data_IF_600026717401
#
_entry.id   IF_600026717401
#
_cell.length_a   1.000
_cell.length_b   1.000
_cell.length_c   1.000
_cell.angle_alpha   90.00
_cell.angle_beta   90.00
_cell.angle_gamma   90.00
#
_symmetry.space_group_name_H-M   'P 1'
#
loop_
_entity.id
_entity.type
_entity.pdbx_description
1 polymer ?
#
# COMPACT_ATOMS: atom_id res chain seq x y z
N UNK A 1 -6.36 -5.18 12.44
CA UNK A 1 -6.34 -4.43 13.05
C UNK A 1 -5.85 -4.20 14.53
N UNK A 2 -4.95 -3.55 14.41
CA UNK A 2 -4.77 -2.62 15.57
C UNK A 2 -4.38 -1.40 16.10
N UNK A 3 -5.00 -0.72 17.00
CA UNK A 3 -4.57 0.27 17.78
C UNK A 3 -2.89 0.93 18.01
N UNK A 4 -2.38 1.34 16.81
CA UNK A 4 -1.33 1.49 17.19
C UNK A 4 -0.82 2.24 18.21
N UNK A 5 -1.80 3.12 18.41
CA UNK A 5 -1.78 4.39 20.12
C UNK A 5 -2.36 3.86 21.03
N UNK A 6 -2.98 2.66 21.20
CA UNK A 6 -3.12 2.15 22.33
C UNK A 6 -2.00 2.06 23.11
N UNK A 7 -1.83 2.33 24.87
CA UNK A 7 -1.48 1.94 25.71
C UNK A 7 -1.12 0.73 26.04
N UNK A 8 -2.08 -0.76 25.65
CA UNK A 8 -2.20 -1.72 25.44
C UNK A 8 -1.39 -2.77 24.62
N UNK A 9 -1.20 -2.04 23.63
CA UNK A 9 -0.01 -2.20 22.17
C UNK A 9 1.03 -3.41 22.52
N UNK A 10 1.72 -3.20 23.18
CA UNK A 10 2.56 -4.19 23.18
C UNK A 10 1.64 -5.68 23.78
N UNK A 11 0.88 -5.82 24.58
CA UNK A 11 0.53 -6.49 25.25
C UNK A 11 -0.50 -7.15 24.63
N UNK A 12 -1.15 -6.48 23.39
CA UNK A 12 -2.20 -6.97 22.14
C UNK A 12 -1.06 -8.20 20.99
N UNK A 13 -0.23 -7.19 20.66
CA UNK A 13 0.70 -7.70 19.96
C UNK A 13 1.33 -8.82 19.99
N UNK A 14 1.62 -9.32 21.60
CA UNK A 14 2.50 -10.46 21.95
C UNK A 14 1.04 -11.61 22.07
N UNK A 15 0.20 -11.49 22.45
CA UNK A 15 -1.37 -12.05 22.34
C UNK A 15 -1.52 -12.92 20.95
N UNK A 16 -1.36 -12.03 20.10
CA UNK A 16 -1.86 -12.10 18.42
C UNK A 16 -0.63 -13.00 17.86
N UNK A 17 0.54 -12.50 18.49
CA UNK A 17 1.98 -13.54 17.73
C UNK A 17 2.00 -14.77 18.12
N UNK A 18 0.63 -15.43 19.32
CA UNK A 18 0.49 -17.41 19.45
C UNK A 18 -0.58 -17.40 17.72
N UNK A 19 -0.64 -16.88 17.55
CA UNK A 19 -1.35 -17.24 15.80
C UNK A 19 -0.18 -17.32 15.00
N UNK A 20 0.12 -18.05 14.43
CA UNK A 20 1.15 -18.73 13.57
C UNK A 20 1.01 -18.39 12.61
N UNK A 21 -0.08 -18.05 11.74
CA UNK A 21 -0.25 -17.07 10.71
C UNK A 21 -0.58 -15.65 10.87
N UNK A 22 -0.23 -14.95 11.60
CA UNK A 22 -0.09 -13.52 11.61
C UNK A 22 1.10 -13.41 11.37
N UNK A 23 1.35 -11.94 10.06
CA UNK A 23 2.12 -11.87 9.15
C UNK A 23 2.43 -10.18 9.29
N UNK A 24 1.49 -9.47 9.46
CA UNK A 24 1.55 -7.78 9.86
C UNK A 24 0.21 -7.26 10.52
N UNK A 25 0.48 -6.03 10.34
CA UNK A 25 -1.12 -5.49 10.70
C UNK A 25 -1.16 -4.14 9.98
N UNK A 26 -2.17 -3.90 9.45
CA UNK A 26 -3.22 -2.77 8.27
C UNK A 26 -3.47 -2.09 9.16
N UNK A 27 -2.99 -0.38 8.79
CA UNK A 27 -4.24 0.65 9.34
C UNK A 27 -4.46 1.39 7.90
N UNK A 28 -5.83 2.22 7.92
CA UNK A 28 -6.04 2.88 7.03
C UNK A 28 -5.52 4.59 7.26
N UNK A 29 -4.81 4.64 7.11
CA UNK A 29 -4.14 6.40 7.51
C UNK A 29 -4.35 7.59 6.46
N UNK A 30 -5.23 7.20 5.17
CA UNK A 30 -5.54 8.34 4.42
C UNK A 30 -5.96 9.54 5.46
N UNK A 31 -5.26 10.59 5.48
CA UNK A 31 -5.71 11.95 5.71
C UNK A 31 -5.31 13.17 5.24
N UNK A 32 -5.74 14.08 4.91
CA UNK A 32 -5.60 15.02 4.04
C UNK A 32 -5.90 16.24 4.68
N UNK A 33 -4.68 17.32 4.91
CA UNK A 33 -4.38 18.57 5.88
C UNK A 33 -5.16 19.55 4.94
N UNK A 34 -5.36 19.08 3.50
CA UNK A 34 -5.49 20.16 2.74
C UNK A 34 -7.15 20.41 1.90
N UNK A 35 -7.48 18.95 1.99
CA UNK A 35 -8.80 18.64 1.33
C UNK A 35 -9.57 17.71 2.23
N UNK A 36 -10.19 18.27 3.17
CA UNK A 36 -11.40 17.75 4.09
C UNK A 36 -12.28 16.65 3.87
N UNK A 37 -12.13 16.82 2.38
CA UNK A 37 -13.47 16.23 1.53
C UNK A 37 -12.78 14.44 1.27
N UNK A 38 -11.59 14.55 1.18
CA UNK A 38 -10.84 13.40 1.53
C UNK A 38 -10.75 12.28 2.88
N UNK A 39 -11.79 12.84 3.70
CA UNK A 39 -11.33 12.28 5.22
C UNK A 39 -12.58 11.86 5.63
N UNK A 40 -12.56 10.60 4.84
CA UNK A 40 -13.92 10.11 4.75
C UNK A 40 -13.37 8.55 5.78
N UNK A 41 -12.84 8.34 6.21
CA UNK A 41 -12.53 6.77 6.92
C UNK A 41 -12.53 7.25 8.23
N UNK A 42 -13.54 6.59 9.19
CA UNK A 42 -13.83 6.83 10.95
C UNK A 42 -12.31 6.15 11.20
N UNK A 43 -12.09 7.17 12.15
CA UNK A 43 -10.81 6.68 13.58
C UNK A 43 -9.95 7.27 12.66
N UNK A 44 -9.76 8.28 11.73
CA UNK A 44 -8.80 8.78 10.76
C UNK A 44 -9.12 10.38 11.14
N UNK A 45 -8.64 10.75 12.28
CA UNK A 45 -9.25 12.25 12.65
C UNK A 45 -7.50 13.49 12.34
N UNK A 46 -6.21 12.80 12.05
CA UNK A 46 -5.27 13.20 11.95
C UNK A 46 -4.29 12.68 11.07
N UNK A 47 -2.84 12.96 11.18
CA UNK A 47 -1.90 12.79 10.04
C UNK A 47 -0.82 11.21 11.07
N UNK A 48 -1.36 10.54 11.28
CA UNK A 48 -0.68 9.39 11.88
C UNK A 48 0.60 9.31 11.63
N UNK A 49 1.35 9.73 10.21
CA UNK A 49 2.66 9.53 10.51
C UNK A 49 3.22 10.66 11.05
N UNK A 50 2.96 11.23 11.53
CA UNK A 50 3.78 12.22 12.25
C UNK A 50 3.39 12.11 13.96
N UNK A 51 2.67 11.67 14.28
CA UNK A 51 1.55 11.41 15.43
C UNK A 51 3.23 10.51 16.53
N UNK A 52 3.87 11.41 17.92
CA UNK A 52 4.58 10.89 18.11
C UNK A 52 4.41 9.21 19.37
N UNK A 53 3.08 9.74 19.26
CA UNK A 53 2.26 8.12 20.00
C UNK A 53 2.80 6.84 18.77
N UNK A 54 1.70 7.30 18.13
CA UNK A 54 1.56 6.34 16.77
C UNK A 54 3.00 5.86 16.53
N UNK A 55 3.80 6.40 16.11
CA UNK A 55 5.37 6.20 16.03
C UNK A 55 5.92 5.14 16.86
N UNK A 56 5.63 5.71 18.17
CA UNK A 56 6.21 4.96 19.43
C UNK A 56 5.28 3.33 19.14
N UNK A 57 4.36 3.24 19.05
CA UNK A 57 3.59 2.01 18.74
C UNK A 57 4.13 1.45 16.96
N UNK A 58 4.31 1.86 16.06
CA UNK A 58 4.85 1.49 15.31
C UNK A 58 6.40 0.73 14.99
N UNK A 59 6.96 0.87 15.87
CA UNK A 59 8.04 0.85 16.28
C UNK A 59 8.68 -0.44 16.93
N UNK A 60 7.33 -1.21 17.52
CA UNK A 60 6.89 -2.23 18.08
C UNK A 60 7.19 -3.65 17.08
N UNK A 61 6.74 -3.07 16.02
CA UNK A 61 6.49 -4.29 14.64
C UNK A 61 7.27 -5.12 14.38
N UNK A 62 8.63 -4.27 14.52
CA UNK A 62 9.99 -4.75 14.14
C UNK A 62 10.52 -6.30 15.62
N UNK A 63 9.89 -5.57 16.37
CA UNK A 63 10.21 -6.39 17.57
C UNK A 63 9.68 -7.81 17.75
N UNK A 64 8.15 -8.11 16.80
CA UNK A 64 7.49 -8.62 17.00
C UNK A 64 7.74 -9.45 15.22
N UNK A 65 8.62 -8.85 14.62
CA UNK A 65 8.99 -9.51 12.78
C UNK A 65 7.59 -9.46 12.16
N UNK A 66 6.63 -8.60 12.48
CA UNK A 66 5.30 -8.17 11.57
C UNK A 66 5.68 -6.52 10.29
N UNK A 67 5.10 -7.48 9.20
CA UNK A 67 5.05 -5.83 8.29
C UNK A 67 3.96 -4.81 8.77
N UNK A 68 3.93 -4.08 8.14
CA UNK A 68 2.52 -2.85 8.01
C UNK A 68 1.84 -2.63 6.58
N UNK A 69 1.02 -2.76 6.66
CA UNK A 69 0.16 -2.59 5.23
C UNK A 69 -0.48 -1.06 5.16
N UNK A 70 0.04 -0.50 4.90
CA UNK A 70 0.20 1.16 4.58
C UNK A 70 -0.91 1.63 3.19
N UNK A 71 -1.80 2.12 3.96
CA UNK A 71 -3.03 2.48 3.21
C UNK A 71 -3.01 4.57 3.70
N UNK A 72 -2.40 5.45 2.64
CA UNK A 72 -2.38 6.47 2.42
C UNK A 72 -2.92 7.25 1.55
N UNK A 73 -2.83 8.70 1.69
CA UNK A 73 -3.66 9.34 0.07
C UNK A 73 -2.16 10.13 -0.71
N UNK A 74 -1.89 10.21 -1.68
CA UNK A 74 -0.96 10.93 -2.29
C UNK A 74 -0.18 11.94 -1.54
N UNK A 75 -0.63 13.12 -1.22
CA UNK A 75 -0.05 13.84 -0.13
C UNK A 75 0.60 13.40 1.28
N UNK A 76 0.67 12.22 1.44
CA UNK A 76 1.12 11.42 2.52
C UNK A 76 2.32 10.86 2.35
N UNK A 77 2.78 10.35 0.80
CA UNK A 77 3.80 9.35 0.66
C UNK A 77 4.99 9.83 1.05
N UNK A 78 5.59 11.10 1.13
CA UNK A 78 6.43 11.85 1.47
C UNK A 78 6.67 11.46 2.74
N UNK A 79 5.87 11.77 4.04
CA UNK A 79 5.61 11.24 4.89
C UNK A 79 5.90 10.22 5.06
N UNK A 80 5.32 9.04 4.63
CA UNK A 80 5.57 7.40 4.54
C UNK A 80 7.06 6.82 3.98
N UNK A 81 7.87 8.15 3.10
CA UNK A 81 9.16 7.90 2.94
C UNK A 81 10.55 8.21 3.99
N UNK A 82 9.90 9.26 5.27
CA UNK A 82 10.74 9.60 6.38
C UNK A 82 10.16 8.35 7.16
N UNK A 83 8.85 7.79 7.52
CA UNK A 83 8.46 6.84 8.21
C UNK A 83 9.33 5.21 7.63
N UNK A 84 9.79 5.28 6.78
CA UNK A 84 10.60 4.01 6.03
C UNK A 84 11.82 3.92 6.41
N UNK A 85 12.43 5.30 6.25
CA UNK A 85 13.90 6.10 6.64
C UNK A 85 13.98 5.40 8.21
N UNK A 86 13.11 6.09 8.75
CA UNK A 86 13.45 6.10 10.73
C UNK A 86 13.02 4.61 11.33
N UNK A 87 12.40 3.39 10.46
CA UNK A 87 11.70 1.98 11.03
C UNK A 87 12.81 1.03 9.71
N UNK A 88 13.79 1.35 9.31
CA UNK A 88 14.37 0.33 8.45
C UNK A 88 13.93 -1.18 8.42
N UNK A 89 13.92 -1.32 9.82
CA UNK A 89 13.73 -3.00 10.07
C UNK A 89 12.12 -3.51 9.70
N UNK A 90 11.52 -2.45 9.38
CA UNK A 90 10.03 -2.47 9.37
C UNK A 90 9.54 -2.70 8.10
N UNK A 91 8.79 -4.22 7.38
CA UNK A 91 8.80 -4.03 6.14
C UNK A 91 7.04 -3.64 6.09
N UNK A 92 7.12 -2.39 5.34
CA UNK A 92 6.24 -1.48 4.59
C UNK A 92 5.38 -2.42 3.45
N UNK A 93 4.65 -2.53 3.47
CA UNK A 93 3.53 -2.62 2.31
C UNK A 93 2.71 -1.53 1.64
N UNK A 94 2.72 -0.77 0.74
CA UNK A 94 2.30 -0.11 0.55
C UNK A 94 0.91 -0.31 -0.76
N UNK A 95 -0.17 -0.38 -0.22
CA UNK A 95 -1.36 -0.64 -0.70
C UNK A 95 -1.74 0.35 -1.81
N UNK A 96 -2.16 -0.36 -2.82
CA UNK A 96 -3.47 0.56 -3.77
C UNK A 96 -2.57 1.48 -4.86
N UNK A 97 -1.74 1.18 -4.64
CA UNK A 97 -0.28 1.72 -5.74
C UNK A 97 -0.23 3.84 -4.84
N UNK A 98 -0.40 3.56 -3.72
CA UNK A 98 -0.43 4.74 -3.00
C UNK A 98 -1.95 5.77 -3.47
N UNK A 99 -2.70 5.19 -3.86
CA UNK A 99 -3.96 5.40 -4.19
C UNK A 99 -4.25 6.81 -4.60
N UNK A 100 -3.73 6.17 -6.08
CA UNK A 100 -3.80 7.65 -7.03
C UNK A 100 -5.17 8.15 -7.06
N UNK A 101 -5.69 9.46 -6.99
CA UNK A 101 -6.97 10.16 -7.31
C UNK A 101 -7.67 9.88 -8.15
N UNK A 102 -6.94 10.32 -9.57
CA UNK A 102 -7.66 10.05 -10.94
C UNK A 102 -8.66 10.73 -10.79
N UNK A 103 -8.66 11.83 -10.94
CA UNK A 103 -9.66 13.19 -10.45
C UNK A 103 -9.40 13.74 -11.98
N UNK A 104 -7.91 13.76 -12.33
CA UNK A 104 -8.11 14.24 -13.61
C UNK A 104 -6.96 15.75 -13.27
N UNK A 105 -6.79 15.68 -11.60
CA UNK A 105 -6.62 17.09 -11.52
C UNK A 105 -4.55 16.76 -11.53
N UNK A 106 -4.14 17.80 -12.38
CA UNK A 106 -2.76 17.71 -12.53
C UNK A 106 -1.42 17.89 -11.00
N UNK A 107 -2.52 18.81 -10.37
CA UNK A 107 -1.22 18.35 -8.83
C UNK A 107 -1.91 17.20 -8.38
N UNK A 108 -2.63 16.84 -8.36
CA UNK A 108 -2.78 15.14 -7.49
C UNK A 108 -1.86 14.65 -7.91
N UNK A 109 -2.39 14.23 -9.77
CA UNK A 109 -1.19 13.22 -10.33
C UNK A 109 0.33 13.33 -10.39
N UNK A 110 0.60 14.96 -9.66
CA UNK A 110 1.96 15.36 -9.65
C UNK A 110 2.46 14.83 -8.09
N UNK A 111 2.02 15.08 -6.98
CA UNK A 111 2.11 14.79 -6.19
C UNK A 111 2.21 13.05 -5.66
N UNK A 112 1.58 11.97 -6.64
CA UNK A 112 1.54 10.79 -6.53
C UNK A 112 3.07 10.44 -7.37
N UNK A 113 2.79 10.93 -8.05
CA UNK A 113 4.06 10.59 -9.14
C UNK A 113 5.90 10.83 -8.38
N UNK A 114 5.48 12.21 -7.63
CA UNK A 114 6.77 12.46 -7.18
C UNK A 114 6.47 11.42 -5.83
N UNK A 115 5.93 11.63 -4.90
CA UNK A 115 5.68 10.77 -3.87
C UNK A 115 6.08 9.50 -4.11
N UNK A 116 5.64 8.68 -5.02
CA UNK A 116 5.85 7.61 -5.54
C UNK A 116 7.61 7.26 -5.63
N UNK A 117 8.22 8.15 -6.97
CA UNK A 117 9.47 8.39 -6.85
C UNK A 117 10.36 8.37 -5.55
N UNK A 118 9.72 9.10 -4.73
CA UNK A 118 10.52 8.99 -3.70
C UNK A 118 10.79 8.25 -3.10
N UNK A 119 8.97 7.33 -2.44
CA UNK A 119 9.04 6.18 -1.59
C UNK A 119 9.64 5.06 -1.96
N UNK A 120 9.59 5.07 -3.81
CA UNK A 120 10.73 3.95 -4.09
C UNK A 120 11.95 3.37 -4.01
N UNK A 121 12.90 4.93 -3.53
CA UNK A 121 13.84 4.96 -2.57
C UNK A 121 14.55 4.18 -1.47
N UNK A 122 13.09 3.55 -0.67
CA UNK A 122 13.37 2.86 0.46
C UNK A 122 13.35 1.37 0.43
N UNK A 123 14.08 0.70 0.62
CA UNK A 123 14.27 -0.54 0.24
C UNK A 123 13.19 -1.68 1.18
N UNK A 124 12.93 -1.28 2.48
CA UNK A 124 12.18 -1.79 3.29
C UNK A 124 10.53 -1.44 2.91
N UNK A 125 10.31 -1.12 1.34
CA UNK A 125 9.09 -0.65 0.97
C UNK A 125 8.74 -1.37 -0.05
N UNK A 126 7.43 -2.57 0.10
CA UNK A 126 6.99 -3.15 -1.51
C UNK A 126 5.43 -2.96 -1.92
N UNK A 127 5.07 -2.48 -2.87
CA UNK A 127 3.87 -2.15 -3.62
C UNK A 127 2.35 -3.23 -4.04
N UNK A 128 1.47 -3.07 -3.72
CA UNK A 128 0.23 -3.85 -3.69
C UNK A 128 -0.18 -3.22 -4.50
N UNK A 129 0.48 -3.65 -5.97
CA UNK A 129 -0.76 -3.13 -6.78
C UNK A 129 -2.54 -3.67 -7.32
N UNK A 130 -3.50 -2.69 -6.72
CA UNK A 130 -4.78 -3.29 -6.35
C UNK A 130 -5.49 -2.00 -6.04
N UNK A 131 -6.67 -1.76 -6.03
CA UNK A 131 -8.05 -1.06 -5.60
C UNK A 131 -7.69 0.18 -6.79
N UNK A 132 -7.15 0.08 -7.84
CA UNK A 132 -7.48 0.93 -9.09
C UNK A 132 -8.79 1.70 -9.57
N UNK A 133 -9.68 0.43 -8.85
CA UNK A 133 -11.26 0.27 -9.69
C UNK A 133 -12.01 0.68 -8.48
N UNK A 134 -11.16 1.39 -7.47
CA UNK A 134 -12.10 2.20 -6.78
C UNK A 134 -12.65 3.73 -6.74
N UNK A 135 -11.49 3.94 -7.61
CA UNK A 135 -11.63 5.38 -8.34
C UNK A 135 -11.60 5.89 -10.34
N UNK A 136 -11.04 4.86 -10.45
CA UNK A 136 -10.34 4.65 -12.16
C UNK A 136 -12.03 3.73 -12.37
N UNK A 137 -12.24 3.61 -14.16
CA UNK A 137 -12.67 3.25 -14.55
C UNK A 137 -11.87 2.33 -15.62
N UNK A 138 -12.75 0.65 -15.75
CA UNK A 138 -12.56 -0.27 -17.02
C UNK A 138 -12.11 0.20 -18.31
N UNK A 139 -11.30 0.02 -18.75
CA UNK A 139 -10.89 0.37 -20.21
C UNK A 139 -10.00 2.34 -20.40
N UNK A 140 -9.88 2.63 -18.78
CA UNK A 140 -8.60 3.84 -18.87
C UNK A 140 -7.57 3.95 -18.72
N UNK A 141 -7.03 4.10 -20.41
CA UNK A 141 -5.44 3.59 -20.22
C UNK A 141 -4.67 4.48 -19.28
N UNK A 142 -4.95 5.13 -18.33
CA UNK A 142 -3.94 5.81 -17.59
C UNK A 142 -3.61 4.88 -16.38
N UNK A 143 -4.87 4.00 -16.23
CA UNK A 143 -4.60 2.95 -14.72
C UNK A 143 -2.90 1.95 -15.39
N UNK A 144 -3.00 1.69 -16.61
CA UNK A 144 -2.16 0.65 -17.54
C UNK A 144 -1.00 1.53 -17.20
N UNK A 145 -0.60 3.10 -17.20
CA UNK A 145 0.66 3.90 -17.19
C UNK A 145 0.96 4.03 -15.44
N UNK A 146 -0.65 4.17 -14.78
CA UNK A 146 -0.13 4.26 -13.38
C UNK A 146 0.82 2.66 -13.07
N UNK A 147 0.59 1.40 -13.10
CA UNK A 147 0.67 -0.01 -13.13
C UNK A 147 1.94 -0.06 -13.78
N UNK A 148 2.60 0.33 -15.08
CA UNK A 148 3.77 0.27 -15.47
C UNK A 148 5.01 1.39 -14.72
N UNK A 149 4.70 2.63 -14.23
CA UNK A 149 5.04 3.25 -13.41
C UNK A 149 5.52 2.99 -12.36
N UNK A 150 4.36 2.35 -11.58
CA UNK A 150 4.65 1.61 -10.13
C UNK A 150 5.85 0.65 -10.27
N UNK A 151 5.71 -0.36 -11.16
CA UNK A 151 6.60 -1.52 -11.24
C UNK A 151 8.23 -1.00 -12.27
N UNK A 152 8.21 -0.05 -13.17
CA UNK A 152 9.32 0.97 -12.78
C UNK A 152 9.92 1.17 -12.42
N UNK A 153 9.19 2.01 -11.15
CA UNK A 153 9.96 2.75 -10.16
C UNK A 153 10.35 1.99 -9.00
N UNK A 154 9.46 1.05 -8.59
CA UNK A 154 9.52 0.19 -7.12
C UNK A 154 10.88 -1.58 -8.09
N UNK A 155 10.40 -1.35 -9.28
CA UNK A 155 11.08 -2.86 -9.10
C UNK A 155 10.21 -4.05 -9.54
N UNK A 156 10.46 -4.99 -10.53
CA UNK A 156 9.40 -6.23 -10.59
C UNK A 156 9.92 -6.98 -9.31
N UNK A 157 10.85 -6.77 -8.24
CA UNK A 157 10.65 -7.55 -7.00
C UNK A 157 9.61 -7.07 -6.02
N UNK A 158 9.49 -5.73 -6.11
CA UNK A 158 9.01 -5.07 -4.93
C UNK A 158 7.54 -4.85 -5.52
N UNK A 159 6.67 -5.69 -6.44
CA UNK A 159 5.16 -5.22 -6.90
C UNK A 159 4.66 -6.11 -7.00
N UNK A 160 3.74 -6.85 -6.65
CA UNK A 160 2.75 -7.47 -6.89
C UNK A 160 1.32 -6.85 -7.07
N UNK A 161 0.66 -7.94 -7.65
CA UNK A 161 -1.14 -7.97 -8.03
C UNK A 161 -1.64 -8.18 -6.93
N UNK A 162 -2.72 -7.68 -6.27
CA UNK A 162 -4.13 -8.06 -5.74
C UNK A 162 -5.66 -7.51 -6.08
N UNK A 163 -6.42 -8.44 -5.32
CA UNK A 163 -7.44 -7.73 -6.21
C UNK A 163 -8.38 -6.75 -5.59
N UNK A 164 -8.28 -6.58 -4.49
CA UNK A 164 -8.91 -5.75 -3.84
C UNK A 164 -10.49 -6.12 -3.23
N UNK A 165 -10.65 -7.50 -3.71
CA UNK A 165 -12.05 -7.46 -3.61
C UNK A 165 -12.86 -7.93 -2.27
N UNK A 166 -13.77 -7.53 -1.74
CA UNK A 166 -14.95 -7.33 -2.49
C UNK A 166 -15.21 -5.81 -2.81
N UNK A 167 -14.04 -4.85 -2.70
CA UNK A 167 -14.33 -3.49 -2.82
C UNK A 167 -14.42 -3.45 -4.25
N UNK A 168 -13.50 -3.66 -5.16
CA UNK A 168 -13.60 -3.74 -6.60
C UNK A 168 -14.93 -4.48 -7.74
N UNK A 169 -15.36 -4.99 -6.69
CA UNK A 169 -16.77 -5.40 -7.43
C UNK A 169 -17.02 -4.38 -7.87
N UNK A 170 -17.83 -3.99 -7.11
CA UNK A 170 -18.67 -2.30 -7.50
C UNK A 170 -18.39 -1.96 -9.17
N UNK A 171 -17.47 -2.11 -9.09
CA UNK A 171 -16.71 -1.98 -10.99
C UNK A 171 -16.29 -3.04 -12.13
N UNK A 172 -15.93 -4.05 -11.42
CA UNK A 172 -15.34 -4.55 -12.33
C UNK A 172 -15.61 -6.59 -11.33
N UNK A 173 -15.62 -7.65 -12.56
CA UNK A 173 -15.55 -8.88 -11.88
C UNK A 173 -14.80 -9.47 -11.52
N UNK A 174 -14.50 -10.29 -10.70
CA UNK A 174 -13.29 -10.96 -10.17
C UNK A 174 -12.65 -11.77 -11.55
N UNK A 175 -12.91 -12.20 -12.49
CA UNK A 175 -12.42 -12.33 -13.57
C UNK A 175 -11.80 -11.49 -14.39
N UNK A 176 -12.50 -10.87 -14.96
CA UNK A 176 -11.98 -9.77 -15.63
C UNK A 176 -10.76 -8.53 -14.91
N UNK A 177 -10.83 -8.16 -13.87
CA UNK A 177 -9.50 -7.96 -12.83
C UNK A 177 -8.84 -8.47 -13.34
N UNK A 178 -8.35 -10.08 -12.80
CA UNK A 178 -6.90 -10.64 -13.44
C UNK A 178 -7.32 -10.83 -14.87
N UNK A 179 -8.24 -10.97 -15.79
CA UNK A 179 -7.37 -10.72 -17.22
C UNK A 179 -7.04 -9.53 -17.47
N UNK A 180 -7.69 -8.19 -16.91
CA UNK A 180 -7.07 -6.91 -17.34
C UNK A 180 -5.70 -6.87 -16.74
N UNK A 181 -4.87 -7.62 -15.32
CA UNK A 181 -3.94 -7.77 -15.04
C UNK A 181 -2.45 -8.63 -15.65
N UNK A 182 -3.28 -9.63 -16.52
CA UNK A 182 -2.14 -10.66 -17.34
C UNK A 182 -2.27 -9.51 -18.51
N UNK A 183 -3.52 -9.05 -19.41
CA UNK A 183 -3.30 -7.98 -20.19
C UNK A 183 -2.30 -6.92 -20.28
N UNK A 184 -1.96 -6.10 -18.87
CA UNK A 184 -1.20 -4.90 -18.71
C UNK A 184 0.03 -5.34 -18.75
N UNK A 185 0.55 -6.63 -17.84
CA UNK A 185 1.45 -7.56 -17.85
C UNK A 185 1.91 -7.80 -18.83
N UNK A 186 1.07 -7.73 -20.25
CA UNK A 186 2.07 -8.76 -21.23
C UNK A 186 3.01 -8.89 -22.02
N UNK A 187 3.43 -7.60 -21.56
CA UNK A 187 5.83 -7.44 -22.24
C UNK A 187 6.67 -8.25 -21.09
N UNK A 188 5.77 -8.30 -20.03
CA UNK A 188 6.70 -9.30 -19.24
C UNK A 188 6.93 -10.24 -19.30
N UNK A 189 8.35 -10.73 -19.00
CA UNK A 189 8.43 -12.41 -19.11
C UNK A 189 7.89 -13.24 -18.08
N UNK A 190 7.69 -14.40 -18.74
CA UNK A 190 7.05 -15.42 -17.69
C UNK A 190 7.60 -15.77 -16.20
N UNK A 191 9.19 -15.11 -16.16
CA UNK A 191 9.17 -15.10 -14.46
C UNK A 191 9.25 -14.12 -14.27
N UNK A 192 8.57 -12.88 -14.60
CA UNK A 192 8.51 -11.61 -13.79
C UNK A 192 7.19 -11.49 -13.75
N UNK A 193 5.96 -12.60 -14.47
CA UNK A 193 4.79 -12.40 -14.42
C UNK A 193 4.51 -13.39 -12.76
N UNK A 194 5.50 -14.36 -13.14
CA UNK A 194 4.62 -15.24 -11.82
C UNK A 194 5.69 -14.51 -10.64
N UNK A 195 6.53 -13.64 -10.59
CA UNK A 195 6.75 -12.45 -9.21
C UNK A 195 5.34 -11.71 -8.93
N UNK A 196 5.16 -11.10 -10.02
CA UNK A 196 3.48 -9.99 -9.82
C UNK A 196 2.74 -11.19 -9.79
N UNK A 197 2.31 -12.28 -10.25
CA UNK A 197 1.07 -12.68 -9.40
C UNK A 197 1.58 -13.89 -8.03
N UNK A 198 2.83 -13.69 -7.80
CA UNK A 198 2.64 -15.06 -6.76
C UNK A 198 3.51 -14.67 -5.92
N UNK A 199 4.77 -15.38 -6.61
CA UNK A 199 6.24 -15.78 -5.65
C UNK A 199 6.60 -14.09 -4.43
N UNK A 200 6.18 -12.52 -5.04
CA UNK A 200 6.19 -11.57 -4.45
C UNK A 200 5.53 -11.70 -3.29
N UNK A 201 4.16 -11.76 -3.55
CA UNK A 201 3.37 -12.14 -2.51
C UNK A 201 3.68 -13.11 -1.44
N UNK A 202 3.65 -14.37 -1.73
CA UNK A 202 4.41 -15.18 -1.11
C UNK A 202 5.32 -15.11 -0.24
N UNK A 203 6.65 -14.37 -0.84
CA UNK A 203 7.83 -13.53 0.08
C UNK A 203 7.47 -12.75 0.98
N UNK A 204 6.66 -11.58 1.01
CA UNK A 204 6.17 -10.54 1.70
C UNK A 204 5.54 -10.76 2.79
N UNK A 205 4.73 -11.79 2.27
CA UNK A 205 3.56 -12.23 3.39
C UNK A 205 4.29 -13.72 4.36
N UNK A 206 4.96 -14.20 3.72
CA UNK A 206 5.61 -15.28 4.36
C UNK A 206 4.78 -16.49 4.48
N UNK A 207 4.21 -16.97 3.31
CA UNK A 207 2.81 -18.09 2.81
C UNK A 207 3.62 -19.09 2.25
#
# INVERSE_FOLDING_TARGET
YEDLTSDELNENLKNQKKYKNLRGIRQILNYSETDPELNVYDGVDRNFLTDGKWRNGFSLLSKYNLSFDLQVWPSQLLKSYELSKDFPETLIILNHTGCPLLNGNKKDEGEWHEGMKILSKSENVAVKISGLFMRGDPGDNYLDEIIKETINLFGINRCFFASNFPVDSLKITYKDLWDYFLKVSEDYTIAEKEKLFNINAESYYKI
#
